data_IF_953152199207
#
_entry.id   IF_953152199207
#
_cell.length_a   1.000
_cell.length_b   1.000
_cell.length_c   1.000
_cell.angle_alpha   90.00
_cell.angle_beta   90.00
_cell.angle_gamma   90.00
#
_symmetry.space_group_name_H-M   'P 1'
#
loop_
_entity.id
_entity.type
_entity.pdbx_description
1 polymer ?
#
# COMPACT_ATOMS: atom_id res chain seq x y z
N UNK A 1 31.07 -75.04 -20.08
CA UNK A 1 30.70 -73.70 -19.79
C UNK A 1 31.23 -72.77 -18.88
N UNK A 2 32.12 -72.76 -17.75
CA UNK A 2 32.27 -71.78 -16.63
C UNK A 2 32.78 -70.43 -18.13
N UNK A 3 34.04 -70.51 -18.32
CA UNK A 3 34.32 -69.04 -18.85
C UNK A 3 33.34 -68.24 -20.04
N UNK A 4 32.14 -68.94 -20.44
CA UNK A 4 31.10 -68.67 -20.89
C UNK A 4 29.98 -67.66 -20.30
N UNK A 5 30.36 -68.52 -19.17
CA UNK A 5 28.97 -67.46 -18.07
C UNK A 5 29.48 -66.09 -17.45
N UNK A 6 30.96 -66.36 -17.05
CA UNK A 6 31.94 -64.99 -16.91
C UNK A 6 31.74 -63.92 -17.55
N UNK A 7 32.06 -64.01 -19.12
CA UNK A 7 31.97 -63.15 -20.02
C UNK A 7 30.68 -62.33 -19.85
N UNK A 8 29.28 -63.04 -19.62
CA UNK A 8 28.60 -62.97 -19.75
C UNK A 8 28.28 -61.58 -18.52
N UNK A 9 28.81 -62.10 -17.41
CA UNK A 9 28.28 -61.34 -15.80
C UNK A 9 29.37 -60.47 -16.04
N UNK A 10 30.72 -60.53 -16.80
CA UNK A 10 31.00 -59.02 -16.64
C UNK A 10 30.59 -57.98 -18.26
N UNK A 11 30.01 -58.24 -19.24
CA UNK A 11 29.48 -57.47 -19.93
C UNK A 11 28.03 -56.72 -19.32
N UNK A 12 27.21 -57.44 -18.63
CA UNK A 12 26.61 -57.07 -17.60
C UNK A 12 26.80 -55.36 -16.70
N UNK A 13 27.57 -55.87 -15.71
CA UNK A 13 28.57 -55.05 -14.96
C UNK A 13 28.82 -54.01 -16.35
N UNK A 14 29.66 -53.99 -17.45
CA UNK A 14 29.89 -52.81 -17.81
C UNK A 14 28.81 -52.03 -18.07
N UNK A 15 27.75 -52.70 -18.84
CA UNK A 15 26.53 -51.70 -19.44
C UNK A 15 25.91 -51.08 -18.24
N UNK A 16 25.91 -51.27 -17.01
CA UNK A 16 25.36 -50.69 -15.65
C UNK A 16 26.58 -49.30 -15.57
N UNK A 17 27.93 -49.51 -15.47
CA UNK A 17 28.70 -48.61 -15.25
C UNK A 17 28.37 -47.58 -16.45
N UNK A 18 28.64 -48.20 -17.62
CA UNK A 18 28.07 -46.97 -18.50
C UNK A 18 26.99 -46.12 -18.46
N UNK A 19 25.46 -46.75 -18.26
CA UNK A 19 24.31 -46.41 -17.86
C UNK A 19 24.47 -45.09 -16.65
N UNK A 20 25.80 -45.45 -15.84
CA UNK A 20 26.28 -44.55 -14.50
C UNK A 20 26.63 -43.60 -15.13
N UNK A 21 27.38 -43.79 -15.91
CA UNK A 21 28.15 -42.73 -16.37
C UNK A 21 27.78 -41.65 -17.13
N UNK A 22 26.82 -42.25 -18.00
CA UNK A 22 26.17 -41.44 -19.46
C UNK A 22 25.17 -40.09 -18.02
N UNK A 23 24.27 -41.21 -17.19
CA UNK A 23 23.66 -40.33 -16.31
C UNK A 23 23.97 -39.12 -15.26
N UNK A 24 24.91 -39.54 -15.07
CA UNK A 24 25.67 -38.70 -14.57
C UNK A 24 26.34 -36.99 -15.35
N UNK A 25 26.90 -37.20 -16.90
CA UNK A 25 26.83 -36.54 -18.06
C UNK A 25 25.63 -35.79 -17.60
N UNK A 26 24.84 -36.04 -17.79
CA UNK A 26 23.28 -35.91 -18.07
C UNK A 26 23.06 -34.57 -16.98
N UNK A 27 23.36 -35.05 -15.89
CA UNK A 27 22.52 -34.63 -14.80
C UNK A 27 24.05 -33.31 -14.51
N UNK A 28 24.95 -33.34 -14.93
CA UNK A 28 26.01 -32.42 -14.88
C UNK A 28 25.86 -30.92 -16.38
N UNK A 29 25.46 -31.84 -17.53
CA UNK A 29 24.75 -30.80 -18.43
C UNK A 29 23.60 -30.11 -18.15
N UNK A 30 22.80 -30.64 -17.04
CA UNK A 30 21.34 -30.27 -16.71
C UNK A 30 22.07 -29.03 -15.81
N UNK A 31 22.84 -29.04 -14.77
CA UNK A 31 23.39 -27.87 -13.92
C UNK A 31 24.22 -26.53 -14.50
N UNK A 32 24.87 -27.30 -15.31
CA UNK A 32 25.07 -26.00 -16.24
C UNK A 32 24.57 -25.17 -16.77
N UNK A 33 22.88 -25.82 -17.60
CA UNK A 33 21.78 -24.70 -18.16
C UNK A 33 21.27 -24.35 -17.09
N UNK A 34 20.94 -24.95 -16.02
CA UNK A 34 20.68 -24.59 -14.70
C UNK A 34 21.05 -22.93 -14.17
N UNK A 35 22.65 -23.14 -14.05
CA UNK A 35 23.67 -22.26 -13.92
C UNK A 35 23.24 -21.27 -14.43
N UNK A 36 23.52 -21.36 -15.88
CA UNK A 36 23.23 -20.33 -16.79
C UNK A 36 22.31 -19.35 -16.87
N UNK A 37 21.01 -20.36 -16.60
CA UNK A 37 19.99 -19.61 -16.45
C UNK A 37 19.77 -18.78 -15.88
N UNK A 38 20.26 -19.05 -14.26
CA UNK A 38 20.16 -18.27 -13.19
C UNK A 38 21.30 -17.36 -13.84
N UNK A 39 22.16 -17.19 -14.11
CA UNK A 39 23.03 -16.05 -14.22
C UNK A 39 22.31 -15.19 -15.10
N UNK A 40 21.40 -15.70 -16.23
CA UNK A 40 20.93 -14.37 -16.80
C UNK A 40 19.78 -14.11 -16.13
N UNK A 41 19.33 -14.35 -15.58
CA UNK A 41 17.92 -13.95 -14.65
C UNK A 41 18.40 -12.89 -13.59
N UNK A 42 19.58 -12.90 -12.93
CA UNK A 42 20.40 -12.14 -11.98
C UNK A 42 20.99 -11.17 -12.43
N UNK A 43 21.52 -10.90 -13.83
CA UNK A 43 22.21 -10.14 -14.98
C UNK A 43 20.66 -8.80 -15.19
N UNK A 44 19.40 -9.88 -15.38
CA UNK A 44 18.49 -9.21 -16.05
C UNK A 44 18.14 -8.61 -14.92
N UNK A 45 17.44 -8.71 -13.36
CA UNK A 45 16.89 -8.43 -12.26
C UNK A 45 18.11 -6.80 -12.12
N UNK A 46 20.22 -7.31 -12.07
CA UNK A 46 20.60 -5.93 -12.15
C UNK A 46 20.61 -4.90 -13.23
N UNK A 47 20.21 -5.02 -14.14
CA UNK A 47 20.09 -4.29 -14.99
C UNK A 47 18.51 -4.13 -15.48
N UNK A 48 17.64 -3.75 -14.42
CA UNK A 48 16.20 -3.81 -14.98
C UNK A 48 16.13 -2.80 -14.84
N UNK A 49 14.49 -2.22 -15.23
CA UNK A 49 14.08 -0.79 -14.94
C UNK A 49 14.29 0.19 -14.10
N UNK A 50 14.61 -0.51 -13.23
CA UNK A 50 14.83 0.21 -11.64
C UNK A 50 16.03 1.24 -12.36
N UNK A 51 17.32 0.61 -12.96
CA UNK A 51 18.26 1.49 -12.48
C UNK A 51 17.77 2.67 -13.53
N UNK A 52 17.23 2.62 -14.77
CA UNK A 52 16.45 3.46 -15.63
C UNK A 52 15.69 4.84 -14.55
N UNK A 53 14.99 3.83 -14.02
CA UNK A 53 14.09 4.66 -12.29
C UNK A 53 15.17 5.23 -11.81
N UNK A 54 15.67 5.12 -11.22
CA UNK A 54 16.98 5.17 -10.01
C UNK A 54 17.77 6.53 -10.82
N UNK A 55 18.00 6.28 -12.12
CA UNK A 55 19.07 7.51 -12.35
C UNK A 55 17.99 8.87 -13.21
N UNK A 56 16.58 8.60 -13.23
CA UNK A 56 15.41 9.38 -13.83
C UNK A 56 15.05 10.07 -12.26
N UNK A 57 14.81 9.40 -11.30
CA UNK A 57 14.91 9.95 -9.62
C UNK A 57 15.86 11.02 -9.38
N UNK A 58 17.12 10.61 -9.73
CA UNK A 58 18.07 11.48 -9.04
C UNK A 58 18.12 12.32 -9.62
N UNK A 59 17.92 12.39 -11.09
CA UNK A 59 17.58 13.98 -12.10
C UNK A 59 16.59 14.51 -11.80
N UNK A 60 15.73 13.82 -11.44
CA UNK A 60 14.56 14.85 -11.11
C UNK A 60 14.76 15.57 -9.49
N UNK A 61 14.97 15.00 -8.81
CA UNK A 61 16.01 15.28 -7.53
C UNK A 61 16.74 16.45 -7.85
N UNK A 62 17.66 16.37 -8.24
CA UNK A 62 18.67 17.62 -8.51
C UNK A 62 17.91 18.87 -9.40
N UNK A 63 16.92 18.49 -10.21
CA UNK A 63 15.96 19.40 -10.83
C UNK A 63 15.03 19.98 -9.99
N UNK A 64 14.45 19.65 -8.60
CA UNK A 64 13.82 20.34 -7.62
C UNK A 64 14.31 20.97 -6.80
N UNK A 65 15.79 20.01 -6.61
CA UNK A 65 16.92 20.64 -5.77
C UNK A 65 17.28 22.74 -6.66
N UNK A 66 17.49 22.26 -7.62
CA UNK A 66 17.78 23.74 -8.73
C UNK A 66 16.31 24.74 -8.56
N UNK A 67 15.31 24.20 -8.92
CA UNK A 67 14.14 25.06 -8.97
C UNK A 67 13.46 25.38 -7.42
N UNK A 68 13.80 24.74 -6.33
CA UNK A 68 13.70 25.49 -4.94
C UNK A 68 14.78 26.70 -4.51
N UNK A 69 16.10 26.30 -5.17
CA UNK A 69 17.23 27.26 -5.35
C UNK A 69 16.61 28.75 -5.81
N UNK A 70 15.96 28.18 -7.29
CA UNK A 70 15.24 30.25 -8.19
C UNK A 70 14.34 30.32 -7.42
N UNK A 71 13.58 29.62 -6.51
CA UNK A 71 12.14 29.66 -5.63
C UNK A 71 12.85 30.85 -4.81
N UNK A 72 13.81 30.72 -3.68
CA UNK A 72 14.21 30.89 -2.88
C UNK A 72 15.04 32.46 -3.09
N UNK A 73 15.58 32.30 -4.24
CA UNK A 73 15.83 33.65 -5.27
C UNK A 73 14.88 34.79 -5.20
N UNK A 74 13.85 34.37 -6.02
CA UNK A 74 12.59 34.81 -5.89
C UNK A 74 11.78 35.21 -5.12
N UNK A 75 11.70 34.85 -4.13
CA UNK A 75 11.30 34.86 -2.37
C UNK A 75 11.94 35.94 -2.05
N UNK A 76 13.11 35.92 -1.70
CA UNK A 76 14.38 36.89 -1.28
C UNK A 76 13.93 37.89 -1.82
N UNK A 77 14.03 38.27 -3.36
CA UNK A 77 14.19 39.73 -4.50
C UNK A 77 12.42 40.39 -4.35
N UNK A 78 11.63 38.98 -3.84
CA UNK A 78 10.35 39.57 -3.74
C UNK A 78 10.11 40.19 -2.13
N UNK A 79 10.94 40.45 -1.32
CA UNK A 79 10.61 40.74 0.04
C UNK A 79 9.76 39.87 1.27
N UNK A 80 10.03 38.66 0.71
CA UNK A 80 9.35 37.33 1.47
C UNK A 80 10.35 36.94 2.33
N UNK A 81 10.37 36.82 3.89
CA UNK A 81 11.32 36.51 5.21
C UNK A 81 10.94 34.61 4.52
N UNK A 82 12.21 34.47 4.64
CA UNK A 82 12.24 33.36 4.25
C UNK A 82 12.15 32.61 5.84
N UNK A 83 11.04 31.31 6.36
CA UNK A 83 11.36 30.70 7.75
C UNK A 83 11.91 29.59 7.55
N UNK A 84 12.86 29.67 8.13
CA UNK A 84 13.90 28.34 8.40
C UNK A 84 13.21 27.18 9.32
N UNK A 85 12.75 25.84 8.47
CA UNK A 85 12.30 25.24 8.80
C UNK A 85 13.13 24.49 10.31
N UNK A 86 12.44 23.74 11.25
CA UNK A 86 13.08 23.65 11.92
C UNK A 86 13.54 22.28 12.62
N UNK A 87 13.82 21.59 10.99
CA UNK A 87 13.94 20.15 11.34
C UNK A 87 15.56 19.93 10.22
N UNK A 88 16.45 20.48 10.46
CA UNK A 88 17.31 20.50 10.04
C UNK A 88 18.59 21.16 10.89
N UNK A 89 18.94 20.31 11.48
CA UNK A 89 20.54 19.73 12.21
C UNK A 89 21.30 18.84 11.81
N UNK A 90 22.68 18.52 11.69
CA UNK A 90 23.75 19.36 11.72
C UNK A 90 25.37 19.52 10.84
N UNK A 91 25.93 19.89 11.52
CA UNK A 91 27.26 20.12 10.68
C UNK A 91 27.20 21.47 9.86
N UNK A 92 28.82 22.08 9.74
CA UNK A 92 29.43 22.43 10.58
C UNK A 92 30.24 24.23 10.01
N UNK A 93 30.82 24.35 11.15
CA UNK A 93 31.82 25.55 11.08
C UNK A 93 32.84 25.49 11.99
N UNK A 94 33.80 26.39 12.38
CA UNK A 94 34.54 27.39 11.26
C UNK A 94 35.44 27.64 10.67
N UNK A 95 36.50 28.45 9.97
CA UNK A 95 37.45 29.18 10.43
C UNK A 95 37.29 30.74 10.21
N UNK A 96 37.90 31.78 11.18
CA UNK A 96 38.00 32.96 11.57
C UNK A 96 37.77 34.03 10.30
N UNK A 97 37.26 35.33 10.29
CA UNK A 97 38.39 36.77 10.05
C UNK A 97 37.62 37.68 11.11
N UNK A 98 38.23 38.74 11.53
CA UNK A 98 37.41 39.70 12.69
C UNK A 98 37.38 41.32 11.68
N UNK A 99 36.44 41.68 12.44
CA UNK A 99 36.88 42.87 12.86
C UNK A 99 35.47 44.12 13.24
N UNK A 100 35.53 44.79 14.38
CA UNK A 100 34.72 45.94 15.10
C UNK A 100 34.08 46.21 16.18
N UNK A 101 34.25 46.64 16.86
CA UNK A 101 33.53 47.26 18.24
C UNK A 101 32.31 48.20 18.12
N UNK A 102 31.28 47.95 18.82
CA UNK A 102 30.91 49.14 19.96
C UNK A 102 29.82 48.90 20.47
N UNK A 103 30.18 48.61 22.05
CA UNK A 103 29.43 48.44 23.20
C UNK A 103 28.69 50.15 23.28
N UNK A 104 27.37 50.34 23.66
CA UNK A 104 26.53 50.61 25.03
C UNK A 104 25.69 50.50 25.57
N UNK A 105 25.73 50.19 26.89
CA UNK A 105 24.57 49.90 28.06
C UNK A 105 23.92 51.25 28.37
N UNK A 106 22.49 51.15 28.59
CA UNK A 106 22.02 51.64 29.60
C UNK A 106 20.51 51.04 29.88
N UNK A 107 20.20 51.15 31.03
CA UNK A 107 18.48 50.66 31.53
C UNK A 107 17.81 52.02 32.15
N UNK A 108 16.23 51.88 32.06
CA UNK A 108 15.73 52.62 32.95
C UNK A 108 13.67 52.70 32.19
N UNK A 109 13.13 51.80 32.72
CA UNK A 109 11.72 51.74 33.41
C UNK A 109 10.87 52.86 33.13
N UNK A 110 9.80 52.93 32.66
CA UNK A 110 8.25 52.95 33.65
C UNK A 110 7.41 52.04 33.57
N UNK A 111 6.11 52.17 34.31
CA UNK A 111 4.96 51.21 34.89
C UNK A 111 3.76 51.10 34.33
N UNK A 112 3.00 50.59 34.38
CA UNK A 112 1.25 50.37 33.87
C UNK A 112 0.74 51.40 34.73
N UNK A 113 -0.96 51.93 34.49
CA UNK A 113 -1.86 50.83 34.26
C UNK A 113 -2.85 51.16 33.84
N UNK A 114 -4.15 51.21 33.06
CA UNK A 114 -5.20 49.89 33.78
C UNK A 114 -6.32 50.13 33.66
N UNK A 115 -7.23 49.53 33.32
CA UNK A 115 -9.22 49.38 33.40
C UNK A 115 -9.59 50.83 32.15
N UNK A 116 -10.98 50.17 31.69
CA UNK A 116 -12.07 48.96 32.29
C UNK A 116 -12.45 48.84 31.39
N UNK A 117 -13.98 47.61 31.75
CA UNK A 117 -14.96 47.82 30.70
C UNK A 117 -16.37 48.22 31.10
N UNK A 118 -17.70 48.65 30.78
CA UNK A 118 -18.42 47.59 31.08
C UNK A 118 -19.65 47.60 30.20
N UNK A 119 -19.87 46.61 28.95
CA UNK A 119 -21.64 45.85 29.26
C UNK A 119 -22.40 46.39 28.51
N UNK A 120 -23.59 45.28 27.91
CA UNK A 120 -24.62 46.26 27.13
C UNK A 120 -24.99 45.61 26.21
N UNK A 121 -26.03 44.49 26.42
CA UNK A 121 -27.22 43.73 26.01
C UNK A 121 -27.11 43.76 23.98
N UNK A 122 -27.55 42.30 23.52
CA UNK A 122 -28.64 42.08 23.10
C UNK A 122 -29.64 42.53 21.66
N UNK A 123 -29.54 41.61 20.56
CA UNK A 123 -30.54 41.58 20.35
C UNK A 123 -30.77 40.43 18.98
N UNK A 124 -32.00 39.47 18.78
CA UNK A 124 -32.11 39.11 17.39
C UNK A 124 -33.11 39.67 16.35
N UNK A 125 -32.48 39.04 15.16
CA UNK A 125 -33.25 38.60 14.28
C UNK A 125 -33.02 37.58 13.06
N UNK A 126 -34.09 36.72 12.96
CA UNK A 126 -34.09 36.46 11.49
C UNK A 126 -34.57 36.94 10.65
N UNK A 127 -34.34 36.22 9.19
CA UNK A 127 -34.66 36.24 8.34
C UNK A 127 -34.43 34.88 7.01
N UNK A 128 -35.38 34.94 6.25
CA UNK A 128 -35.67 33.65 5.51
C UNK A 128 -35.99 33.62 4.09
N UNK A 129 -35.71 32.36 3.19
CA UNK A 129 -36.51 32.42 1.86
C UNK A 129 -35.43 33.63 0.56
N UNK A 130 -35.91 33.11 -0.59
CA UNK A 130 -36.26 31.68 -1.07
C UNK A 130 -35.36 31.41 -2.67
N UNK A 131 -35.89 30.67 -3.18
CA UNK A 131 -35.43 29.74 -4.29
C UNK A 131 -35.99 30.36 -5.71
N UNK A 132 -35.23 29.73 -7.24
CA UNK A 132 -35.84 29.38 -8.78
C UNK A 132 -36.22 30.36 -9.32
N UNK A 133 -36.26 30.18 -10.77
CA UNK A 133 -35.92 28.30 -11.20
C UNK A 133 -35.03 28.06 -12.38
N UNK A 134 -34.59 27.13 -12.71
CA UNK A 134 -34.07 27.00 -14.10
C UNK A 134 -34.44 27.96 -15.43
N UNK A 135 -33.55 27.71 -16.98
CA UNK A 135 -34.38 28.05 -18.02
C UNK A 135 -33.68 26.51 -18.56
N UNK A 136 -33.93 26.11 -19.70
CA UNK A 136 -33.82 24.91 -20.98
C UNK A 136 -34.44 25.69 -21.79
N UNK A 137 -34.12 25.09 -23.27
CA UNK A 137 -33.07 23.86 -23.61
C UNK A 137 -32.60 24.23 -25.20
N UNK A 138 -32.19 24.44 -25.51
CA UNK A 138 -32.14 23.91 -27.57
C UNK A 138 -30.91 22.58 -27.80
N UNK A 139 -31.72 22.14 -28.71
CA UNK A 139 -30.33 21.01 -29.47
C UNK A 139 -30.01 21.77 -31.03
N UNK A 140 -28.85 21.47 -31.49
CA UNK A 140 -29.08 20.78 -32.70
C UNK A 140 -27.52 20.01 -32.43
N UNK A 141 -27.08 19.27 -33.51
CA UNK A 141 -27.92 17.99 -33.93
C UNK A 141 -27.08 17.58 -35.26
N UNK A 142 -26.65 16.84 -35.08
CA UNK A 142 -26.01 16.04 -36.41
C UNK A 142 -24.53 16.43 -36.79
N UNK A 143 -23.63 15.77 -37.54
CA UNK A 143 -23.54 14.30 -37.42
C UNK A 143 -22.23 14.07 -38.08
N UNK A 144 -21.16 13.10 -37.87
CA UNK A 144 -20.07 12.58 -38.60
C UNK A 144 -19.43 11.54 -37.68
N UNK A 145 -19.70 9.90 -38.04
CA UNK A 145 -18.91 9.12 -38.35
C UNK A 145 -17.42 9.31 -38.34
N UNK A 146 -16.28 8.34 -38.38
CA UNK A 146 -16.22 7.30 -37.55
C UNK A 146 -14.94 7.07 -36.82
N UNK A 147 -14.64 6.47 -35.50
CA UNK A 147 -13.33 5.95 -35.06
C UNK A 147 -13.76 4.86 -34.16
N UNK A 148 -13.18 3.96 -34.14
CA UNK A 148 -13.76 2.48 -33.72
C UNK A 148 -13.40 2.33 -32.65
N UNK A 149 -14.65 2.75 -31.37
CA UNK A 149 -14.35 1.86 -30.12
C UNK A 149 -14.71 -0.14 -30.37
N UNK A 150 -13.69 -0.52 -30.36
CA UNK A 150 -14.05 -2.10 -29.83
C UNK A 150 -14.88 -2.12 -28.56
N UNK A 151 -16.14 -3.08 -29.19
CA UNK A 151 -16.81 -3.52 -27.84
C UNK A 151 -16.48 -3.48 -26.62
N UNK A 152 -16.54 -2.76 -25.75
CA UNK A 152 -15.96 -3.10 -24.63
C UNK A 152 -16.70 -4.61 -23.89
N UNK A 153 -16.08 -5.50 -23.66
CA UNK A 153 -16.57 -6.82 -22.69
C UNK A 153 -17.46 -6.48 -21.37
N UNK A 154 -18.28 -6.64 -21.22
CA UNK A 154 -19.47 -6.23 -20.07
C UNK A 154 -18.19 -7.23 -18.83
N UNK A 155 -17.44 -5.70 -18.74
CA UNK A 155 -16.68 -6.62 -17.22
C UNK A 155 -16.95 -6.94 -16.15
N UNK A 156 -16.94 -8.15 -15.63
CA UNK A 156 -17.83 -8.78 -14.56
C UNK A 156 -16.65 -8.40 -13.55
N UNK A 157 -17.91 -7.94 -12.27
CA UNK A 157 -17.44 -7.34 -11.46
C UNK A 157 -17.64 -8.33 -10.19
N UNK A 158 -16.97 -9.21 -9.74
CA UNK A 158 -16.23 -9.94 -8.83
C UNK A 158 -14.51 -9.94 -8.32
N UNK A 159 -14.88 -10.40 -7.08
CA UNK A 159 -13.64 -10.30 -6.08
C UNK A 159 -11.96 -11.03 -6.77
N UNK A 160 -12.00 -11.15 -8.03
CA UNK A 160 -10.77 -11.00 -8.73
C UNK A 160 -10.16 -9.82 -9.47
N UNK A 161 -11.11 -9.02 -8.96
CA UNK A 161 -10.74 -7.66 -9.59
C UNK A 161 -9.97 -6.87 -7.48
N UNK A 162 -10.02 -7.37 -6.95
CA UNK A 162 -9.35 -7.09 -5.62
C UNK A 162 -8.37 -7.73 -5.31
N UNK A 163 -6.88 -6.51 -4.79
CA UNK A 163 -5.58 -6.90 -4.16
C UNK A 163 -6.00 -8.08 -3.12
N UNK A 164 -5.94 -8.58 -2.93
CA UNK A 164 -6.22 -9.06 -1.16
C UNK A 164 -5.36 -9.41 -0.89
N UNK A 165 -4.29 -9.14 -0.05
CA UNK A 165 -3.28 -9.38 0.48
C UNK A 165 -3.17 -10.21 1.68
N UNK A 166 -1.84 -11.00 2.24
CA UNK A 166 -1.44 -11.07 3.83
C UNK A 166 -0.52 -10.04 3.68
N UNK A 167 -0.48 -9.41 5.09
CA UNK A 167 0.51 -8.37 5.88
C UNK A 167 0.61 -8.28 7.01
N UNK A 168 1.70 -7.51 7.81
CA UNK A 168 2.14 -7.63 9.09
C UNK A 168 2.05 -6.57 9.98
N UNK A 169 1.76 -6.52 10.50
CA UNK A 169 1.91 -4.79 11.37
C UNK A 169 3.11 -4.52 12.13
N UNK A 170 4.02 -3.98 11.63
CA UNK A 170 5.25 -3.61 11.90
C UNK A 170 5.25 -3.00 13.54
N UNK A 171 4.37 -1.80 13.38
CA UNK A 171 3.97 -0.81 14.42
C UNK A 171 2.75 -0.34 13.92
N UNK A 172 2.33 -0.10 15.57
CA UNK A 172 0.58 0.56 15.51
C UNK A 172 0.75 1.58 16.59
N UNK A 173 -0.23 2.79 16.38
CA UNK A 173 0.39 3.97 17.34
C UNK A 173 -1.49 4.69 17.12
N UNK A 174 -1.74 5.06 18.22
CA UNK A 174 -3.05 5.96 17.93
C UNK A 174 -3.03 6.89 17.08
N UNK A 175 -4.16 7.43 16.40
CA UNK A 175 -3.82 8.23 15.16
C UNK A 175 -4.05 10.07 16.09
N UNK A 176 -2.93 10.86 16.02
CA UNK A 176 -2.77 12.11 17.37
C UNK A 176 -3.91 12.92 17.37
N UNK A 177 -4.80 13.22 15.36
CA UNK A 177 -6.03 14.13 15.70
C UNK A 177 -7.22 12.67 15.64
N UNK A 178 -7.08 11.54 16.18
CA UNK A 178 -8.50 11.01 16.10
C UNK A 178 -8.17 9.90 17.39
N UNK A 179 -9.36 9.60 18.26
CA UNK A 179 -9.09 8.99 19.02
C UNK A 179 -9.66 7.24 18.94
N UNK A 180 -10.46 7.21 17.98
CA UNK A 180 -11.17 6.44 17.34
C UNK A 180 -10.74 5.34 15.97
N UNK A 181 -9.34 6.26 15.76
CA UNK A 181 -8.29 5.13 14.38
C UNK A 181 -6.87 4.75 15.62
N UNK A 182 -6.40 3.62 14.87
CA UNK A 182 -5.21 3.52 14.52
C UNK A 182 -4.46 4.32 13.45
N UNK A 183 -2.76 4.23 13.42
CA UNK A 183 -1.79 4.38 12.36
C UNK A 183 -1.23 2.97 12.46
N UNK A 184 -1.31 2.33 11.55
CA UNK A 184 -0.32 1.11 11.28
C UNK A 184 0.46 1.37 10.19
N UNK A 185 2.01 0.78 10.59
CA UNK A 185 2.96 0.40 9.43
C UNK A 185 2.44 -0.80 9.55
N UNK A 186 2.52 -1.39 7.92
CA UNK A 186 1.79 -3.22 7.17
C UNK A 186 2.97 -3.36 6.81
N UNK A 187 3.79 -4.38 6.67
CA UNK A 187 4.64 -5.02 5.51
C UNK A 187 3.33 -5.86 4.59
N UNK A 188 3.30 -5.59 3.35
CA UNK A 188 2.94 -6.37 2.25
C UNK A 188 3.46 -7.04 1.60
N UNK A 189 4.16 -7.20 1.96
CA UNK A 189 5.57 -8.41 1.27
C UNK A 189 6.17 -7.22 -0.28
N UNK A 190 6.03 -5.82 0.24
CA UNK A 190 6.62 -4.61 -1.12
C UNK A 190 7.86 -4.42 -0.74
N UNK A 191 8.54 -3.60 -1.08
CA UNK A 191 9.97 -2.84 -0.91
C UNK A 191 9.90 -1.85 0.59
N UNK A 192 9.38 -1.14 0.54
CA UNK A 192 8.90 -0.34 2.09
C UNK A 192 7.45 -0.81 2.53
N UNK A 193 7.17 -0.46 3.99
CA UNK A 193 5.62 -1.31 4.71
C UNK A 193 5.15 0.28 3.68
N UNK A 194 3.54 0.15 4.26
CA UNK A 194 2.38 0.57 3.91
C UNK A 194 2.15 1.50 4.94
N UNK A 195 1.42 2.56 5.41
CA UNK A 195 0.87 3.43 5.96
C UNK A 195 -0.30 2.78 6.05
N UNK A 196 -1.51 2.39 7.08
CA UNK A 196 -2.75 2.12 6.99
C UNK A 196 -3.40 3.42 8.02
N UNK A 197 -4.63 3.33 8.15
CA UNK A 197 -5.18 3.53 9.45
C UNK A 197 -6.93 3.25 9.99
N UNK A 198 -6.48 2.53 10.38
CA UNK A 198 -8.15 1.40 10.71
C UNK A 198 -9.03 2.19 12.23
N UNK A 199 -10.10 1.79 11.47
CA UNK A 199 -10.93 2.05 12.74
C UNK A 199 -11.29 1.33 14.27
N UNK A 200 -10.04 0.34 14.65
CA UNK A 200 -10.05 -0.25 15.37
C UNK A 200 -10.05 -0.17 16.72
N UNK A 201 -9.72 1.20 17.49
CA UNK A 201 -9.39 1.67 18.45
C UNK A 201 -10.68 0.72 19.45
N UNK A 202 -11.96 1.13 19.00
CA UNK A 202 -12.93 0.44 20.10
C UNK A 202 -12.83 -0.98 20.44
N UNK A 203 -12.77 -1.80 19.21
CA UNK A 203 -12.66 -2.68 19.24
C UNK A 203 -11.74 -4.35 19.52
N UNK A 204 -10.19 -3.62 19.32
CA UNK A 204 -9.26 -4.08 19.42
C UNK A 204 -8.07 -3.49 20.64
N UNK A 205 -7.47 -4.47 21.39
CA UNK A 205 -6.23 -3.45 21.89
C UNK A 205 -5.21 -3.35 21.65
N UNK A 206 -4.21 -2.45 21.33
CA UNK A 206 -2.86 -1.93 20.77
C UNK A 206 -2.01 -3.51 20.80
N UNK A 207 -2.10 -4.15 21.89
CA UNK A 207 -1.04 -5.12 22.26
C UNK A 207 -1.58 -6.37 21.39
N UNK A 208 -2.81 -6.44 21.10
CA UNK A 208 -3.38 -7.30 20.22
C UNK A 208 -3.09 -7.10 18.59
N UNK A 209 -3.04 -5.66 18.13
CA UNK A 209 -2.47 -5.42 16.86
C UNK A 209 -0.96 -5.18 16.49
N UNK A 210 0.00 -5.33 17.91
CA UNK A 210 1.18 -5.28 17.15
C UNK A 210 1.61 -6.89 16.77
N UNK A 211 2.46 -6.69 15.89
CA UNK A 211 3.29 -8.01 15.08
C UNK A 211 2.05 -9.13 14.57
N UNK A 212 0.88 -8.46 14.70
CA UNK A 212 -0.14 -9.46 14.23
C UNK A 212 -0.29 -9.65 12.31
N UNK A 213 -0.32 -10.61 12.12
CA UNK A 213 -0.71 -11.31 10.62
C UNK A 213 -2.55 -10.60 10.37
N UNK A 214 -2.52 -10.23 9.01
CA UNK A 214 -3.75 -9.49 8.63
C UNK A 214 -3.73 -9.57 8.04
N UNK A 215 -5.32 -9.40 6.71
CA UNK A 215 -5.70 -9.26 5.31
C UNK A 215 -5.98 -8.01 5.16
N UNK A 216 -4.90 -7.30 3.92
CA UNK A 216 -5.12 -6.45 3.46
C UNK A 216 -5.61 -6.42 1.89
N UNK A 217 -7.05 -5.08 1.56
CA UNK A 217 -7.45 -4.82 0.52
C UNK A 217 -6.01 -3.37 -0.07
N UNK A 218 -5.13 -4.06 -1.12
CA UNK A 218 -4.03 -2.78 -1.30
C UNK A 218 -4.24 -2.27 -2.71
N UNK A 219 -5.33 -2.30 -3.28
CA UNK A 219 -5.64 -1.52 -4.63
C UNK A 219 -6.57 -0.66 -5.06
N UNK A 220 -7.19 -0.46 -3.45
CA UNK A 220 -8.14 0.75 -3.28
C UNK A 220 -7.42 2.02 -3.43
N UNK A 221 -7.95 3.09 -3.79
CA UNK A 221 -7.41 4.16 -3.90
C UNK A 221 -7.28 4.91 -2.95
N UNK A 222 -5.55 5.28 -2.28
CA UNK A 222 -5.77 6.36 -0.94
C UNK A 222 -6.02 6.88 -0.73
N UNK A 223 -6.68 7.03 0.64
CA UNK A 223 -7.40 8.14 1.17
C UNK A 223 -7.10 8.59 2.59
N UNK A 224 -6.92 10.17 2.54
CA UNK A 224 -6.71 10.40 3.60
C UNK A 224 -7.63 10.29 4.78
N UNK A 225 -7.31 10.09 5.62
CA UNK A 225 -8.08 10.17 6.95
C UNK A 225 -7.41 11.52 8.53
N UNK A 226 -7.92 11.57 8.35
CA UNK A 226 -7.72 12.76 9.44
C UNK A 226 -6.29 13.56 9.04
N UNK A 227 -5.56 13.98 8.05
CA UNK A 227 -4.75 14.26 7.46
C UNK A 227 -3.13 12.79 6.95
N UNK A 228 -3.66 12.07 7.77
CA UNK A 228 -2.58 10.93 7.32
C UNK A 228 -2.90 9.89 6.38
N UNK A 229 -2.21 9.69 5.03
CA UNK A 229 -2.39 9.20 3.78
C UNK A 229 -2.96 7.43 4.55
N UNK A 230 -3.88 6.75 4.27
CA UNK A 230 -4.06 5.17 4.45
C UNK A 230 -3.45 4.83 2.86
N UNK A 231 -3.37 3.57 2.83
CA UNK A 231 -2.18 2.94 1.30
C UNK A 231 -3.15 1.72 1.34
N UNK A 232 -4.05 1.47 2.31
CA UNK A 232 -4.91 0.15 2.80
C UNK A 232 -6.10 -0.09 3.13
N UNK A 233 -6.68 -0.87 3.30
CA UNK A 233 -7.94 -1.41 4.26
C UNK A 233 -7.71 -2.57 4.69
N UNK A 234 -7.47 -2.88 6.28
CA UNK A 234 -7.62 -4.07 6.95
C UNK A 234 -8.85 -5.03 6.78
N UNK A 235 -8.99 -5.89 6.39
CA UNK A 235 -9.93 -6.60 6.35
C UNK A 235 -10.45 -7.24 7.13
N UNK A 236 -11.96 -7.21 8.24
CA UNK A 236 -12.20 -7.34 9.15
C UNK A 236 -14.13 -8.12 8.61
N UNK A 237 -14.39 -8.98 9.82
CA UNK A 237 -15.34 -9.52 10.36
C UNK A 237 -16.23 -8.28 10.93
N UNK A 238 -17.25 -7.73 10.45
CA UNK A 238 -18.16 -7.09 11.48
C UNK A 238 -19.67 -7.15 11.42
N UNK A 239 -20.37 -7.06 12.67
CA UNK A 239 -21.54 -7.20 12.57
C UNK A 239 -21.51 -5.85 13.62
N UNK A 240 -22.95 -4.98 13.91
CA UNK A 240 -23.16 -4.48 14.35
C UNK A 240 -22.79 -3.69 15.90
N UNK A 241 -22.55 -4.82 16.79
CA UNK A 241 -21.69 -4.70 18.04
C UNK A 241 -20.22 -5.71 17.93
N UNK A 242 -19.75 -6.05 17.02
CA UNK A 242 -18.85 -6.47 17.11
C UNK A 242 -17.85 -6.63 15.94
N UNK A 243 -16.41 -6.15 15.89
CA UNK A 243 -15.36 -6.21 14.75
C UNK A 243 -14.30 -7.55 15.18
N UNK A 244 -13.74 -8.06 13.95
CA UNK A 244 -13.09 -9.20 14.55
C UNK A 244 -12.02 -9.16 13.41
N UNK A 245 -10.78 -9.04 13.38
CA UNK A 245 -9.55 -9.59 12.49
C UNK A 245 -9.41 -10.56 11.43
N UNK A 246 -9.50 -10.59 10.34
CA UNK A 246 -9.41 -11.80 9.56
C UNK A 246 -8.49 -12.48 10.29
N UNK A 247 -8.18 -13.61 10.33
CA UNK A 247 -6.92 -14.60 10.71
C UNK A 247 -6.55 -15.30 9.73
N UNK A 248 -4.88 -15.11 8.95
CA UNK A 248 -4.30 -15.58 8.13
C UNK A 248 -4.18 -16.95 8.09
N UNK A 249 -3.81 -18.32 7.67
CA UNK A 249 -3.60 -19.51 7.84
C UNK A 249 -1.94 -20.09 8.33
N UNK A 250 -2.14 -20.41 9.06
CA UNK A 250 -0.74 -20.38 9.36
C UNK A 250 0.78 -20.85 8.82
N UNK A 251 1.90 -20.54 8.80
CA UNK A 251 2.67 -20.12 7.78
C UNK A 251 2.71 -18.97 6.39
N UNK A 252 1.20 -18.31 6.72
CA UNK A 252 1.38 -17.29 5.77
C UNK A 252 2.46 -16.00 5.97
N UNK A 253 2.66 -15.64 5.21
CA UNK A 253 4.07 -14.58 4.98
C UNK A 253 3.57 -12.87 4.31
N UNK A 254 4.00 -11.87 4.56
CA UNK A 254 3.66 -10.82 3.97
C UNK A 254 3.86 -10.77 2.98
N UNK A 255 2.99 -10.52 1.97
CA UNK A 255 2.85 -10.62 0.42
C UNK A 255 1.95 -11.67 -0.38
N UNK A 256 1.98 -12.36 0.54
CA UNK A 256 1.27 -13.86 -0.01
C UNK A 256 -0.36 -13.31 -0.66
N UNK A 257 -0.91 -13.38 -1.76
CA UNK A 257 -1.21 -13.39 -1.82
C UNK A 257 -2.81 -14.27 -1.52
N UNK A 258 -3.71 -13.74 -1.41
CA UNK A 258 -5.56 -14.25 -1.42
C UNK A 258 -5.93 -14.74 -2.87
N UNK A 259 -6.72 -15.86 -2.81
CA UNK A 259 -7.53 -16.70 -3.56
C UNK A 259 -8.70 -16.81 -3.20
N UNK A 260 -9.83 -17.01 -3.98
CA UNK A 260 -11.21 -17.11 -4.07
C UNK A 260 -11.33 -18.18 -5.27
N UNK A 261 -11.69 -19.48 -4.29
CA UNK A 261 -11.97 -20.67 -5.44
C UNK A 261 -13.34 -19.97 -6.17
N UNK A 262 -13.10 -20.68 -8.08
CA UNK A 262 -13.75 -20.31 -8.76
C UNK A 262 -13.91 -18.60 -9.34
N UNK A 263 -13.37 -17.89 -8.62
CA UNK A 263 -12.54 -16.70 -9.03
C UNK A 263 -10.94 -16.08 -9.47
N UNK A 264 -10.61 -17.18 -10.68
CA UNK A 264 -8.95 -16.98 -11.14
C UNK A 264 -8.86 -15.17 -10.92
N UNK A 265 -7.63 -14.76 -10.78
CA UNK A 265 -7.56 -13.55 -11.15
C UNK A 265 -7.46 -13.43 -12.45
N UNK A 266 -8.79 -12.28 -12.46
CA UNK A 266 -8.64 -11.63 -13.72
C UNK A 266 -7.37 -10.98 -14.99
N UNK A 267 -7.11 -10.95 -16.06
CA UNK A 267 -6.10 -10.09 -16.90
C UNK A 267 -6.36 -9.06 -16.84
N UNK A 268 -7.87 -8.43 -16.60
CA UNK A 268 -7.80 -6.88 -16.01
C UNK A 268 -7.80 -6.39 -14.77
N UNK A 269 -7.01 -7.22 -13.92
CA UNK A 269 -6.75 -6.68 -12.53
C UNK A 269 -6.74 -5.29 -12.39
N UNK A 270 -6.99 -4.49 -11.89
CA UNK A 270 -6.85 -3.43 -11.92
C UNK A 270 -5.62 -2.57 -10.98
N UNK A 271 -4.42 -2.46 -10.81
CA UNK A 271 -3.23 -1.71 -10.42
C UNK A 271 -3.94 -0.75 -9.57
N UNK A 272 -5.41 0.01 -9.18
CA UNK A 272 -5.92 0.88 -8.30
C UNK A 272 -7.39 0.90 -9.02
N UNK A 273 -8.23 0.84 -8.01
CA UNK A 273 -9.54 0.78 -8.17
C UNK A 273 -10.13 2.04 -8.36
N UNK A 274 -11.04 2.13 -9.38
CA UNK A 274 -11.63 3.94 -9.43
C UNK A 274 -12.64 3.89 -8.83
N UNK A 275 -13.14 4.95 -7.85
CA UNK A 275 -13.92 5.17 -6.81
C UNK A 275 -15.32 5.50 -7.58
N UNK A 276 -14.90 5.95 -8.81
CA UNK A 276 -16.70 6.32 -9.55
C UNK A 276 -17.33 4.89 -10.14
N UNK A 277 -16.40 4.12 -10.15
CA UNK A 277 -17.11 2.45 -10.48
C UNK A 277 -17.53 1.94 -9.35
N UNK A 278 -17.47 2.02 -8.04
CA UNK A 278 -17.66 1.73 -6.61
C UNK A 278 -17.74 0.11 -6.83
N UNK A 279 -16.80 -0.58 -7.41
CA UNK A 279 -16.19 -2.18 -7.41
C UNK A 279 -16.50 -2.60 -6.07
N UNK A 280 -15.57 -1.95 -5.21
CA UNK A 280 -15.65 -2.60 -3.53
C UNK A 280 -17.35 -2.46 -3.30
N UNK A 281 -18.05 -1.89 -3.18
CA UNK A 281 -19.60 -1.69 -2.38
C UNK A 281 -20.25 -2.49 -3.16
N UNK A 282 -19.75 -2.69 -4.68
CA UNK A 282 -20.90 -4.35 -5.22
C UNK A 282 -20.21 -5.49 -5.51
N UNK A 283 -18.96 -5.26 -4.56
CA UNK A 283 -18.62 -6.79 -3.91
C UNK A 283 -18.57 -7.14 -2.46
N UNK A 284 -18.55 -6.33 -1.49
CA UNK A 284 -18.79 -6.13 -0.42
C UNK A 284 -20.07 -6.85 0.38
N UNK A 285 -20.98 -6.63 0.12
CA UNK A 285 -22.33 -7.65 0.44
C UNK A 285 -22.23 -8.78 0.41
N UNK A 286 -21.67 -9.44 -0.88
CA UNK A 286 -21.27 -10.91 -0.91
C UNK A 286 -19.82 -11.52 -0.41
N UNK A 287 -18.99 -10.45 0.17
CA UNK A 287 -18.19 -11.04 1.35
C UNK A 287 -18.51 -11.16 2.74
N UNK A 288 -18.62 -12.35 3.13
CA UNK A 288 -19.19 -12.96 4.50
C UNK A 288 -18.49 -14.52 5.20
N UNK A 289 -18.11 -14.36 6.22
CA UNK A 289 -17.79 -15.28 7.10
C UNK A 289 -18.96 -16.57 6.83
N UNK A 290 -18.45 -17.92 6.67
CA UNK A 290 -19.10 -18.97 6.30
C UNK A 290 -19.85 -19.31 8.14
N UNK A 291 -20.14 -20.37 8.58
CA UNK A 291 -20.67 -20.98 9.59
C UNK A 291 -19.24 -21.84 10.21
N UNK A 292 -18.23 -22.02 9.45
CA UNK A 292 -16.98 -22.69 10.04
C UNK A 292 -15.89 -21.66 10.38
N UNK A 293 -16.82 -20.29 10.72
CA UNK A 293 -15.76 -19.03 10.11
C UNK A 293 -14.68 -18.54 9.64
N UNK A 294 -14.78 -19.22 7.89
CA UNK A 294 -14.04 -19.22 7.04
C UNK A 294 -14.83 -17.92 6.16
N UNK A 295 -13.68 -17.23 5.70
CA UNK A 295 -14.09 -15.63 5.00
C UNK A 295 -14.47 -16.13 3.77
N UNK A 296 -15.53 -15.97 2.85
CA UNK A 296 -16.06 -16.37 1.62
C UNK A 296 -16.28 -15.29 0.34
N UNK A 297 -16.07 -15.60 -0.62
CA UNK A 297 -17.24 -14.40 -1.14
C UNK A 297 -17.85 -15.47 -2.06
N UNK A 298 -19.88 -15.12 -2.15
CA UNK A 298 -20.45 -15.90 -2.48
C UNK A 298 -20.43 -17.34 -2.22
N UNK A 299 -20.08 -17.79 -1.26
CA UNK A 299 -19.68 -18.86 -0.40
C UNK A 299 -18.39 -19.81 -0.62
N UNK A 300 -17.35 -19.04 -1.75
CA UNK A 300 -16.26 -19.45 -2.14
C UNK A 300 -15.23 -19.24 -1.00
N UNK A 301 -14.29 -20.13 -0.81
CA UNK A 301 -13.56 -20.34 0.11
C UNK A 301 -12.44 -18.87 -0.01
N UNK A 302 -12.18 -17.73 1.07
CA UNK A 302 -10.85 -16.98 0.74
C UNK A 302 -9.64 -18.25 1.62
N UNK A 303 -8.51 -18.49 0.38
CA UNK A 303 -7.41 -19.23 1.02
C UNK A 303 -6.11 -18.57 0.60
N UNK A 304 -4.98 -19.10 1.47
CA UNK A 304 -3.58 -18.68 0.67
C UNK A 304 -2.66 -19.90 0.43
N UNK A 305 -2.42 -20.23 -1.03
CA UNK A 305 -2.38 -21.11 -2.02
C UNK A 305 -0.95 -21.79 -1.29
N UNK A 306 -1.36 -23.07 -0.73
CA UNK A 306 -0.61 -24.50 -0.22
C UNK A 306 -0.70 -24.10 0.69
N UNK A 307 -1.41 -23.27 1.95
CA UNK A 307 -0.90 -22.84 3.51
C UNK A 307 -2.53 -23.24 4.01
N UNK A 308 -3.71 -22.64 3.53
CA UNK A 308 -4.77 -22.83 4.21
C UNK A 308 -6.38 -21.89 3.52
N UNK A 309 -6.65 -22.00 4.57
CA UNK A 309 -8.03 -20.35 4.60
C UNK A 309 -7.88 -19.76 5.76
N UNK A 310 -8.28 -18.63 5.05
CA UNK A 310 -9.12 -17.51 5.99
C UNK A 310 -9.72 -17.58 6.79
N UNK A 311 -9.75 -17.29 8.50
CA UNK A 311 -10.85 -17.59 9.45
C UNK A 311 -11.45 -16.10 10.39
N UNK A 312 -12.13 -16.03 10.95
CA UNK A 312 -12.46 -15.07 12.18
C UNK A 312 -12.34 -16.03 12.90
N UNK A 313 -11.70 -15.06 14.19
CA UNK A 313 -11.99 -15.99 15.41
C UNK A 313 -13.07 -16.50 16.22
N UNK A 314 -14.38 -15.81 15.89
CA UNK A 314 -15.62 -16.55 16.48
C UNK A 314 -16.63 -15.52 15.53
N UNK A 315 -16.58 -15.12 14.76
CA UNK A 315 -17.50 -14.52 13.77
C UNK A 315 -18.11 -15.31 13.21
N UNK A 316 -19.42 -15.62 12.89
CA UNK A 316 -19.71 -16.65 11.69
C UNK A 316 -20.81 -16.03 10.94
N UNK A 317 -20.93 -15.98 9.89
CA UNK A 317 -22.52 -15.39 8.68
C UNK A 317 -22.62 -13.63 9.33
N UNK A 318 -21.51 -13.76 9.09
CA UNK A 318 -21.01 -11.91 9.20
C UNK A 318 -20.23 -11.27 8.02
N UNK A 319 -20.44 -10.10 8.25
CA UNK A 319 -20.16 -9.19 6.59
C UNK A 319 -18.84 -9.15 6.77
N UNK A 320 -18.12 -9.01 5.77
CA UNK A 320 -16.69 -8.59 6.20
C UNK A 320 -16.78 -7.28 5.37
N UNK A 321 -15.47 -6.36 5.81
CA UNK A 321 -15.35 -5.19 5.27
C UNK A 321 -14.34 -4.41 5.90
#
# INVERSE_FOLDING_TARGET
MFLRNCRVLMASSTEILQRLEQRSVEADQMILKLKDRLQGLRQAAASGPERNLAAENAKLLAEVESLKGKLSILEARNGLIQIRSPFQSSASTPPKDESNKSDVKSEVNQKLPENSKPDGEGSKTEEKKEKKPKAEKKEKGGGGKKGGATPAADVVIDVSLLDLRIGKIISVKRHPDADALYVEEVDCGEANPRTVVSGLVKHIPIEEMQDKMVVLCCNLKPAKMRGILSQAMVMCASSPDKVELLDPPQGAVPGDRVSCEGYPMSDDFPPQMNPKKKIFEQIQPDLITNSDRVATYKGAPFSVAGKGVITAPSMTNSGIK
#
